data_IF_321583755321
#
_entry.id   IF_321583755321
#
_cell.length_a   1.000
_cell.length_b   1.000
_cell.length_c   1.000
_cell.angle_alpha   90.00
_cell.angle_beta   90.00
_cell.angle_gamma   90.00
#
_symmetry.space_group_name_H-M   'P 1'
#
loop_
_entity.id
_entity.type
_entity.pdbx_description
1 polymer ?
#
# COMPACT_ATOMS: atom_id res chain seq x y z
N UNK A 1 60.72 35.16 -20.33
CA UNK A 1 60.51 34.79 -21.02
C UNK A 1 59.41 33.32 -20.79
N UNK A 2 58.63 32.95 -21.75
CA UNK A 2 57.96 31.57 -21.81
C UNK A 2 58.76 30.69 -22.16
N UNK A 3 57.73 29.32 -21.65
CA UNK A 3 58.43 27.84 -22.37
C UNK A 3 59.02 27.08 -21.00
N UNK A 4 57.85 26.57 -20.16
CA UNK A 4 56.78 25.52 -20.55
C UNK A 4 57.59 23.26 -20.98
N UNK A 5 56.57 22.64 -20.01
CA UNK A 5 56.25 21.41 -19.78
C UNK A 5 57.79 20.19 -20.13
N UNK A 6 57.59 19.21 -19.60
CA UNK A 6 56.85 18.17 -19.88
C UNK A 6 57.16 17.09 -18.42
N UNK A 7 55.95 16.56 -17.55
CA UNK A 7 55.42 15.12 -16.91
C UNK A 7 56.85 15.05 -16.55
N UNK A 8 57.37 14.05 -15.19
CA UNK A 8 55.96 12.93 -15.10
C UNK A 8 55.86 13.06 -13.45
N UNK A 9 54.32 12.95 -12.68
CA UNK A 9 54.66 11.53 -11.93
C UNK A 9 53.48 10.77 -12.08
N UNK A 10 53.56 9.57 -12.26
CA UNK A 10 52.98 8.43 -12.40
C UNK A 10 53.12 7.86 -10.90
N UNK A 11 51.78 8.50 -9.97
CA UNK A 11 52.08 7.69 -8.54
C UNK A 11 50.23 7.56 -8.50
N UNK A 12 50.15 6.64 -8.58
CA UNK A 12 49.11 5.36 -8.59
C UNK A 12 48.15 5.70 -7.23
N UNK A 13 47.13 6.40 -7.73
CA UNK A 13 45.64 6.77 -7.10
C UNK A 13 44.53 5.67 -8.29
N UNK A 14 45.34 4.83 -9.07
CA UNK A 14 44.22 4.17 -10.44
C UNK A 14 44.33 3.03 -10.44
N UNK A 15 44.46 2.57 -9.00
CA UNK A 15 44.53 0.56 -9.03
C UNK A 15 43.69 0.46 -7.36
N UNK A 16 42.90 0.92 -6.55
CA UNK A 16 42.11 0.29 -5.49
C UNK A 16 40.82 1.06 -5.23
N UNK A 17 40.09 1.19 -6.32
CA UNK A 17 38.64 1.82 -6.84
C UNK A 17 38.04 1.01 -7.63
N UNK A 18 38.48 -0.43 -8.22
CA UNK A 18 37.96 -1.50 -8.83
C UNK A 18 37.88 -2.19 -8.83
N UNK A 19 38.82 -3.29 -8.02
CA UNK A 19 38.57 -4.83 -6.97
C UNK A 19 38.06 -4.17 -5.72
N UNK A 20 37.28 -2.99 -5.22
CA UNK A 20 36.22 -2.41 -4.36
C UNK A 20 35.01 -2.88 -5.25
N UNK A 21 34.97 -2.19 -5.97
CA UNK A 21 33.24 -1.56 -7.50
C UNK A 21 33.20 -3.43 -7.67
N UNK A 22 33.85 -4.08 -7.86
CA UNK A 22 34.02 -5.61 -8.41
C UNK A 22 33.19 -6.22 -7.33
N UNK A 23 34.05 -6.28 -5.94
CA UNK A 23 33.40 -6.91 -4.87
C UNK A 23 31.95 -5.90 -4.12
N UNK A 24 31.80 -4.49 -4.45
CA UNK A 24 30.48 -3.79 -3.83
C UNK A 24 29.73 -4.03 -5.13
N UNK A 25 29.52 -4.48 -6.34
CA UNK A 25 28.51 -4.65 -7.23
C UNK A 25 28.36 -6.66 -6.91
N UNK A 26 29.29 -7.16 -6.91
CA UNK A 26 28.83 -8.73 -6.47
C UNK A 26 28.85 -8.52 -4.92
N UNK A 27 28.38 -7.65 -4.25
CA UNK A 27 27.56 -7.59 -2.71
C UNK A 27 26.47 -6.75 -3.51
N UNK A 28 26.33 -5.85 -4.14
CA UNK A 28 25.37 -5.90 -4.60
C UNK A 28 24.18 -6.32 -5.18
N UNK A 29 24.95 -6.96 -6.10
CA UNK A 29 24.02 -8.53 -6.94
C UNK A 29 23.44 -9.37 -5.64
N UNK A 30 24.28 -10.00 -5.21
CA UNK A 30 24.22 -10.71 -4.11
C UNK A 30 22.93 -10.00 -3.50
N UNK A 31 22.97 -8.73 -2.72
CA UNK A 31 21.95 -8.00 -2.00
C UNK A 31 20.93 -7.93 -2.70
N UNK A 32 20.59 -7.91 -4.28
CA UNK A 32 19.12 -7.26 -5.44
C UNK A 32 18.74 -8.88 -5.10
N UNK A 33 19.35 -10.00 -4.86
CA UNK A 33 19.21 -11.57 -5.17
C UNK A 33 18.44 -11.89 -3.69
N UNK A 34 19.12 -11.27 -2.67
CA UNK A 34 18.25 -11.10 -1.55
C UNK A 34 17.42 -10.26 -1.02
N UNK A 35 17.49 -9.52 -2.08
CA UNK A 35 15.90 -8.70 -1.35
C UNK A 35 15.00 -8.77 -2.29
N UNK A 36 15.31 -9.64 -3.61
CA UNK A 36 14.08 -10.48 -4.27
C UNK A 36 13.44 -11.33 -3.61
N UNK A 37 14.53 -12.44 -2.89
CA UNK A 37 14.42 -13.37 -2.01
C UNK A 37 13.79 -12.75 -0.75
N UNK A 38 13.46 -11.45 0.00
CA UNK A 38 12.93 -10.23 0.92
C UNK A 38 11.23 -10.20 0.27
N UNK A 39 11.08 -10.31 -0.73
CA UNK A 39 9.85 -10.26 -1.79
C UNK A 39 9.32 -12.05 -2.17
N UNK A 40 10.14 -12.88 -1.27
CA UNK A 40 9.65 -13.76 -1.10
C UNK A 40 8.46 -14.08 -0.10
N UNK A 41 7.61 -14.37 -1.05
CA UNK A 41 6.38 -15.18 -0.11
C UNK A 41 5.72 -14.23 1.16
N UNK A 42 4.97 -13.42 0.83
CA UNK A 42 4.01 -12.71 1.25
C UNK A 42 3.01 -13.63 1.47
N UNK A 43 2.37 -14.16 2.84
CA UNK A 43 1.34 -15.03 3.12
C UNK A 43 0.05 -14.63 2.25
N UNK A 44 -0.62 -15.17 2.28
CA UNK A 44 -2.18 -14.92 1.61
C UNK A 44 -2.90 -13.53 2.65
N UNK A 45 -2.37 -13.77 3.95
CA UNK A 45 -3.41 -12.71 4.94
C UNK A 45 -2.43 -11.49 5.05
N UNK A 46 -0.91 -11.42 5.21
CA UNK A 46 -0.24 -10.43 4.77
C UNK A 46 -0.83 -9.71 3.13
N UNK A 47 -0.51 -10.32 2.40
CA UNK A 47 -1.25 -9.25 1.14
C UNK A 47 -2.66 -8.89 1.19
N UNK A 48 -3.47 -9.58 2.05
CA UNK A 48 -4.94 -9.19 2.11
C UNK A 48 -4.79 -8.28 2.71
N UNK A 49 -4.02 -8.03 3.76
CA UNK A 49 -3.62 -6.65 4.25
C UNK A 49 -2.97 -6.01 4.12
N UNK A 50 -1.77 -5.84 3.12
CA UNK A 50 -1.28 -5.13 1.98
C UNK A 50 -2.38 -4.59 1.17
N UNK A 51 -3.25 -5.40 0.15
CA UNK A 51 -4.33 -4.84 -0.46
C UNK A 51 -5.47 -4.09 0.61
N UNK A 52 -5.79 -4.87 1.19
CA UNK A 52 -6.50 -3.10 1.65
C UNK A 52 -6.03 -1.74 2.17
N UNK A 53 -4.88 -1.86 2.39
CA UNK A 53 -3.79 -0.43 3.05
C UNK A 53 -3.91 0.11 1.23
N UNK A 54 -3.49 -0.94 0.62
CA UNK A 54 -3.67 -0.29 -0.84
C UNK A 54 -5.16 0.44 -1.76
N UNK A 55 -6.05 0.09 -1.52
CA UNK A 55 -7.18 0.20 -1.52
C UNK A 55 -7.50 1.67 -1.00
N UNK A 56 -7.29 1.66 0.63
CA UNK A 56 -7.79 2.61 1.04
C UNK A 56 -6.94 3.75 0.95
N UNK A 57 -5.68 3.80 0.52
CA UNK A 57 -4.84 5.13 0.07
C UNK A 57 -4.67 5.39 -1.68
N UNK A 58 -5.47 4.15 -2.33
CA UNK A 58 -5.87 4.68 -3.97
C UNK A 58 -6.94 5.61 -3.99
N UNK A 59 -8.07 5.48 -2.97
CA UNK A 59 -8.88 6.68 -2.76
C UNK A 59 -8.79 7.76 -1.54
N UNK A 60 -8.35 7.58 -0.65
CA UNK A 60 -7.69 8.99 0.56
C UNK A 60 -6.42 8.88 0.05
N UNK A 61 -6.31 10.26 -0.92
CA UNK A 61 -5.39 11.33 -1.46
C UNK A 61 -5.96 11.99 -2.79
N UNK A 62 -6.80 11.82 -3.09
CA UNK A 62 -7.65 12.48 -4.19
C UNK A 62 -7.86 14.29 -3.93
N UNK A 63 -8.67 14.30 -2.57
CA UNK A 63 -8.70 15.45 -2.19
C UNK A 63 -8.29 15.51 -0.44
N UNK A 64 -8.36 16.85 0.07
CA UNK A 64 -8.04 16.77 1.79
C UNK A 64 -6.52 16.22 2.08
N UNK A 65 -6.93 15.43 3.14
CA UNK A 65 -6.36 14.52 4.10
C UNK A 65 -5.99 13.23 2.71
N UNK A 66 -4.50 13.60 2.92
CA UNK A 66 -4.38 12.00 2.35
C UNK A 66 -4.27 10.82 2.93
N UNK A 67 -4.95 10.79 4.68
CA UNK A 67 -4.76 9.76 5.73
C UNK A 67 -6.24 9.58 5.82
N UNK A 68 -7.47 9.95 5.21
CA UNK A 68 -8.52 10.07 5.26
C UNK A 68 -9.58 9.89 4.27
N UNK A 69 -10.01 9.48 4.21
CA UNK A 69 -11.72 9.40 3.01
C UNK A 69 -12.56 10.86 3.65
N UNK A 70 -12.66 11.52 2.49
CA UNK A 70 -13.87 12.43 2.68
C UNK A 70 -14.82 11.78 2.28
N UNK A 71 -15.99 12.23 2.69
CA UNK A 71 -17.45 11.74 1.70
C UNK A 71 -17.66 11.35 0.40
N UNK A 72 -16.77 12.51 0.04
CA UNK A 72 -17.07 12.17 -1.84
C UNK A 72 -15.80 10.69 -1.81
N UNK A 73 -15.01 11.19 -1.21
CA UNK A 73 -13.93 9.64 -1.65
C UNK A 73 -14.60 8.17 -0.89
N UNK A 74 -15.11 8.01 0.29
CA UNK A 74 -15.67 7.21 0.42
C UNK A 74 -16.45 6.65 -0.21
N UNK A 75 -17.28 7.51 -1.03
CA UNK A 75 -18.36 7.27 -1.95
C UNK A 75 -18.02 6.91 -2.75
N UNK A 76 -16.97 6.74 -3.99
CA UNK A 76 -16.23 5.88 -4.45
C UNK A 76 -15.75 5.19 -4.60
N UNK A 77 -15.07 4.79 -3.33
CA UNK A 77 -14.43 3.57 -2.56
C UNK A 77 -15.51 2.91 -2.63
N UNK A 78 -16.64 2.79 -1.69
CA UNK A 78 -17.96 2.48 -1.67
C UNK A 78 -18.68 1.59 -3.39
N UNK A 79 -18.52 2.88 -4.13
CA UNK A 79 -19.09 2.26 -5.41
C UNK A 79 -18.06 1.85 -6.44
N UNK A 80 -16.40 1.30 -6.08
CA UNK A 80 -15.41 1.19 -6.93
C UNK A 80 -15.45 -0.55 -6.32
N UNK A 81 -15.41 -0.73 -5.27
CA UNK A 81 -15.02 -1.90 -4.46
C UNK A 81 -16.15 -2.97 -3.69
N UNK A 82 -16.95 -2.08 -3.83
CA UNK A 82 -18.24 -2.15 -3.03
C UNK A 82 -19.52 -1.91 -3.82
N UNK A 83 -19.68 -2.31 -4.75
CA UNK A 83 -20.49 -1.90 -5.68
C UNK A 83 -21.83 -2.93 -5.49
N UNK A 84 -21.88 -4.64 -5.47
CA UNK A 84 -22.71 -5.69 -5.49
C UNK A 84 -23.16 -5.62 -3.93
N UNK A 85 -22.48 -5.32 -2.72
CA UNK A 85 -22.76 -4.95 -1.21
C UNK A 85 -23.74 -3.98 -1.24
N UNK A 86 -23.69 -2.44 -1.89
CA UNK A 86 -24.45 -0.91 -2.07
C UNK A 86 -25.42 -1.64 -3.11
N UNK A 87 -25.47 -2.54 -4.17
CA UNK A 87 -26.81 -2.62 -5.02
C UNK A 87 -28.11 -3.45 -4.51
N UNK A 88 -27.54 -3.87 -3.41
CA UNK A 88 -28.52 -5.02 -2.35
C UNK A 88 -29.55 -3.28 -1.38
N UNK A 89 -28.71 -2.19 -1.23
CA UNK A 89 -29.71 -0.99 -1.00
C UNK A 89 -29.98 -0.02 -1.79
N UNK A 90 -31.42 0.00 -2.40
CA UNK A 90 -31.84 1.30 -2.97
C UNK A 90 -32.08 3.27 -2.75
N UNK A 91 -30.87 2.90 -1.25
CA UNK A 91 -31.29 4.28 -0.19
C UNK A 91 -30.39 5.30 -0.59
N UNK A 92 -31.06 5.85 -1.49
CA UNK A 92 -29.92 7.08 -1.67
C UNK A 92 -29.04 7.98 -0.57
N UNK A 93 -29.66 7.70 0.58
CA UNK A 93 -29.06 8.25 1.95
C UNK A 93 -27.82 6.89 2.36
N UNK A 94 -27.67 6.01 1.43
CA UNK A 94 -26.72 4.79 2.37
C UNK A 94 -25.50 5.32 2.83
N UNK A 95 -24.83 6.01 1.60
CA UNK A 95 -23.22 6.45 1.64
C UNK A 95 -22.93 7.24 3.07
N UNK A 96 -24.24 8.30 3.45
CA UNK A 96 -24.36 9.34 4.60
C UNK A 96 -24.12 8.49 6.04
N UNK A 97 -25.50 7.30 5.82
CA UNK A 97 -25.41 6.46 7.05
C UNK A 97 -23.77 6.08 7.71
N UNK A 98 -23.49 4.85 6.23
CA UNK A 98 -22.43 4.28 6.51
C UNK A 98 -21.15 5.53 7.12
N UNK A 99 -20.89 6.45 6.67
CA UNK A 99 -20.12 8.03 7.02
C UNK A 99 -20.78 7.76 8.53
N UNK A 100 -21.29 7.88 8.96
CA UNK A 100 -21.99 8.46 9.92
C UNK A 100 -21.82 7.36 11.30
N UNK A 101 -21.78 6.50 10.72
CA UNK A 101 -21.82 4.79 11.63
C UNK A 101 -19.85 4.46 11.79
N UNK A 102 -19.32 5.46 10.79
CA UNK A 102 -17.91 5.04 11.00
C UNK A 102 -16.53 6.46 11.31
N UNK A 103 -17.46 7.81 11.52
CA UNK A 103 -17.08 8.56 11.66
C UNK A 103 -17.02 8.48 13.08
N UNK A 104 -16.10 7.94 13.56
CA UNK A 104 -16.79 7.70 15.36
C UNK A 104 -16.28 9.25 16.31
N UNK A 105 -14.63 9.98 15.69
CA UNK A 105 -14.54 10.77 16.53
C UNK A 105 -15.27 12.67 15.46
N UNK A 106 -16.47 11.99 14.75
CA UNK A 106 -17.21 13.15 14.28
C UNK A 106 -16.47 14.67 13.16
N UNK A 107 -15.05 14.30 12.83
CA UNK A 107 -14.51 15.39 12.10
C UNK A 107 -15.18 15.61 10.35
N UNK A 108 -16.02 14.46 10.06
CA UNK A 108 -16.69 14.48 8.75
C UNK A 108 -15.67 13.80 8.00
N UNK A 109 -14.74 12.56 8.47
CA UNK A 109 -13.44 12.25 7.75
C UNK A 109 -13.54 10.84 7.80
N UNK A 110 -13.21 9.64 7.16
CA UNK A 110 -12.65 8.73 8.02
C UNK A 110 -11.50 8.26 7.60
N UNK A 111 -11.12 7.62 9.01
CA UNK A 111 -9.10 7.10 8.71
C UNK A 111 -9.35 6.04 8.57
N UNK A 112 -7.98 5.34 8.50
CA UNK A 112 -7.92 3.95 8.32
C UNK A 112 -8.60 3.19 9.11
N UNK A 113 -8.14 3.39 10.93
CA UNK A 113 -8.90 2.71 11.74
C UNK A 113 -10.19 2.28 11.93
N UNK A 114 -11.36 4.18 11.31
CA UNK A 114 -12.00 4.07 11.06
C UNK A 114 -12.99 2.68 10.00
N UNK A 115 -12.15 2.94 8.77
CA UNK A 115 -12.48 2.22 7.56
C UNK A 115 -12.38 0.57 7.85
N UNK A 116 -11.46 0.35 8.91
CA UNK A 116 -10.74 -1.52 9.01
C UNK A 116 -12.06 -1.77 10.11
N UNK A 117 -13.10 -0.63 10.48
CA UNK A 117 -14.05 -1.62 11.42
C UNK A 117 -15.13 -1.73 10.30
N UNK A 118 -15.45 -1.25 9.21
CA UNK A 118 -16.25 -1.48 7.88
C UNK A 118 -16.12 -2.68 7.68
N UNK A 119 -14.92 -2.76 6.91
CA UNK A 119 -14.80 -4.20 6.60
C UNK A 119 -14.40 -5.22 7.16
N UNK A 120 -14.15 -5.22 8.45
CA UNK A 120 -14.39 -6.28 9.78
C UNK A 120 -15.60 -6.51 9.56
N UNK A 121 -16.62 -5.70 10.03
CA UNK A 121 -18.06 -5.81 9.79
C UNK A 121 -18.79 -6.30 8.64
N UNK A 122 -18.02 -6.44 7.67
CA UNK A 122 -17.99 -6.78 6.24
C UNK A 122 -17.91 -8.76 6.06
N UNK A 123 -16.61 -8.73 6.44
CA UNK A 123 -15.80 -9.66 6.53
C UNK A 123 -17.06 -10.71 7.47
N UNK A 124 -17.28 -10.47 8.91
CA UNK A 124 -17.51 -10.97 9.94
C UNK A 124 -19.24 -11.41 9.33
N UNK A 125 -20.16 -10.75 8.52
CA UNK A 125 -21.24 -10.92 8.31
C UNK A 125 -21.12 -11.66 6.87
N UNK A 126 -20.13 -11.72 6.21
CA UNK A 126 -19.90 -12.67 5.06
C UNK A 126 -19.43 -13.75 5.36
N UNK A 127 -18.74 -14.52 6.64
CA UNK A 127 -18.58 -14.82 7.57
C UNK A 127 -19.54 -16.42 7.86
N UNK A 128 -20.23 -15.04 8.30
CA UNK A 128 -22.03 -16.08 8.74
C UNK A 128 -22.58 -16.58 7.72
N UNK A 129 -22.28 -16.25 6.48
CA UNK A 129 -22.88 -17.08 4.58
C UNK A 129 -21.79 -17.80 4.81
N UNK A 130 -20.68 -18.12 4.95
CA UNK A 130 -19.67 -19.17 4.60
C UNK A 130 -20.03 -20.40 5.29
N UNK A 131 -20.49 -20.22 7.00
CA UNK A 131 -20.37 -20.92 8.01
C UNK A 131 -21.54 -21.55 7.37
N UNK A 132 -22.53 -21.14 7.04
CA UNK A 132 -23.74 -21.67 6.93
C UNK A 132 -23.65 -22.80 5.31
N UNK A 133 -22.88 -22.35 4.06
CA UNK A 133 -22.35 -22.59 3.16
C UNK A 133 -21.63 -24.42 3.26
N UNK A 134 -21.32 -24.68 4.59
CA UNK A 134 -20.36 -25.28 4.67
C UNK A 134 -21.39 -26.75 5.39
N UNK A 135 -22.45 -26.50 6.13
CA UNK A 135 -23.45 -27.19 6.49
C UNK A 135 -24.17 -28.04 6.00
N UNK A 136 -24.40 -27.17 4.86
CA UNK A 136 -25.11 -27.82 4.14
C UNK A 136 -24.67 -29.15 2.88
N UNK A 137 -23.26 -29.11 2.89
CA UNK A 137 -22.47 -30.39 2.19
C UNK A 137 -22.31 -31.24 3.07
#
# INVERSE_FOLDING_TARGET
MLGAGVQLPYNERGRLESASALSVAVISACTCEVIDKINKMVSQLENAMESLIRVFHNYSSKEGDKYKLSKLELKSLLQGELCDFLAASKDPMVVEKIMTDLDENRDGEVDFQEFVVLVAALTVACNEFFVEGIKHH
#
